data_IF_988994239424
#
_entry.id   IF_988994239424
#
_cell.length_a   1.000
_cell.length_b   1.000
_cell.length_c   1.000
_cell.angle_alpha   90.00
_cell.angle_beta   90.00
_cell.angle_gamma   90.00
#
_symmetry.space_group_name_H-M   'P 1'
#
loop_
_entity.id
_entity.type
_entity.pdbx_description
1 polymer ?
#
# COMPACT_ATOMS: atom_id res chain seq x y z
N UNK A 1 21.49 3.54 -13.42
CA UNK A 1 20.62 3.22 -12.65
C UNK A 1 19.13 2.98 -12.88
N UNK A 2 18.74 1.61 -12.81
CA UNK A 2 17.17 1.24 -12.90
C UNK A 2 16.30 1.83 -12.50
N UNK A 3 15.04 1.98 -12.69
CA UNK A 3 14.24 2.97 -12.23
C UNK A 3 13.56 2.83 -10.47
N UNK A 4 13.55 1.57 -10.26
CA UNK A 4 12.95 0.88 -8.94
C UNK A 4 14.04 1.52 -8.29
N UNK A 5 15.52 0.91 -8.71
CA UNK A 5 16.82 1.42 -7.31
C UNK A 5 16.27 2.96 -6.96
N UNK A 6 16.48 3.99 -7.91
CA UNK A 6 16.37 5.31 -7.82
C UNK A 6 14.98 5.36 -6.48
N UNK A 7 13.88 4.91 -6.70
CA UNK A 7 12.70 5.33 -6.17
C UNK A 7 12.65 4.78 -4.70
N UNK A 8 13.25 3.76 -5.10
CA UNK A 8 13.86 2.79 -3.50
C UNK A 8 14.74 3.98 -2.73
N UNK A 9 15.65 4.02 -3.24
CA UNK A 9 16.81 5.52 -2.73
C UNK A 9 16.10 6.80 -2.06
N UNK A 10 15.01 6.89 -3.06
CA UNK A 10 13.98 8.40 -2.71
C UNK A 10 13.24 7.96 -1.71
N UNK A 11 12.58 6.83 -1.52
CA UNK A 11 11.55 6.39 -0.79
C UNK A 11 12.12 6.36 0.70
N UNK A 12 13.78 6.01 0.57
CA UNK A 12 14.41 6.02 2.09
C UNK A 12 14.88 7.37 2.63
N UNK A 13 15.18 8.37 1.59
CA UNK A 13 15.29 9.44 2.19
C UNK A 13 14.28 10.15 2.41
N UNK A 14 12.88 10.32 2.04
CA UNK A 14 11.63 11.16 1.96
C UNK A 14 11.23 10.51 3.21
N UNK A 15 11.71 9.21 3.75
CA UNK A 15 11.17 8.88 5.03
C UNK A 15 11.88 9.29 6.20
N UNK A 16 13.75 9.52 5.84
CA UNK A 16 14.47 10.27 6.82
C UNK A 16 14.33 11.09 6.89
N UNK A 17 14.06 12.02 5.91
CA UNK A 17 13.64 13.45 5.71
C UNK A 17 12.70 13.95 6.81
N UNK A 18 11.33 13.42 6.79
CA UNK A 18 10.55 13.02 7.81
C UNK A 18 10.31 12.80 8.98
N UNK A 19 11.61 12.09 9.25
CA UNK A 19 11.84 11.02 10.88
C UNK A 19 10.91 11.87 11.68
N UNK A 20 11.45 13.22 12.11
CA UNK A 20 10.93 14.04 12.93
C UNK A 20 9.41 14.89 13.30
N UNK A 21 9.16 14.32 12.12
CA UNK A 21 7.20 14.87 12.25
C UNK A 21 6.55 13.55 12.06
N UNK A 22 7.05 12.23 12.01
CA UNK A 22 6.71 10.90 12.17
C UNK A 22 6.05 11.04 13.76
N UNK A 23 4.89 10.10 13.32
CA UNK A 23 4.04 9.51 14.63
C UNK A 23 3.89 8.29 14.48
N UNK A 24 3.98 7.59 15.67
CA UNK A 24 3.79 6.31 15.50
C UNK A 24 2.63 5.78 15.49
N UNK A 25 1.98 5.19 14.44
CA UNK A 25 0.50 4.23 14.45
C UNK A 25 0.37 3.45 15.89
N UNK A 26 0.61 2.86 16.83
CA UNK A 26 0.43 2.93 17.96
C UNK A 26 -0.62 3.99 19.04
N UNK A 27 -0.48 5.15 18.39
CA UNK A 27 -1.34 6.20 19.05
C UNK A 27 -2.68 5.92 18.40
N UNK A 28 -3.01 4.85 18.12
CA UNK A 28 -4.71 4.77 17.77
C UNK A 28 -5.06 3.91 18.54
N UNK A 29 -5.86 3.74 19.67
CA UNK A 29 -6.34 2.35 20.47
C UNK A 29 -6.98 1.56 19.52
N UNK A 30 -7.90 2.18 18.81
CA UNK A 30 -9.23 1.25 17.94
C UNK A 30 -8.06 0.43 17.05
N UNK A 31 -7.33 0.44 16.40
CA UNK A 31 -6.46 -0.45 15.75
C UNK A 31 -5.92 -1.50 16.38
N UNK A 32 -5.64 -1.87 17.55
CA UNK A 32 -4.91 -2.61 18.18
C UNK A 32 -5.72 -3.86 17.89
N UNK A 33 -6.89 -3.89 17.84
CA UNK A 33 -7.89 -5.33 17.72
C UNK A 33 -7.43 -5.95 16.34
N UNK A 34 -7.03 -5.33 15.39
CA UNK A 34 -7.01 -5.70 13.95
C UNK A 34 -5.88 -5.88 13.34
N UNK A 35 -4.48 -5.38 14.38
CA UNK A 35 -2.88 -5.17 13.73
C UNK A 35 -2.31 -5.53 14.83
N UNK A 36 -1.19 -5.96 15.13
CA UNK A 36 -0.36 -6.26 16.54
C UNK A 36 -0.02 -4.99 16.66
N UNK A 37 0.25 -5.23 18.53
CA UNK A 37 0.79 -3.79 18.67
C UNK A 37 2.27 -3.61 17.98
N UNK A 38 3.27 -4.49 18.03
CA UNK A 38 4.91 -4.48 17.12
C UNK A 38 4.36 -3.88 16.14
N UNK A 39 3.66 -4.20 15.25
CA UNK A 39 3.50 -3.48 13.89
C UNK A 39 2.75 -2.01 14.00
N UNK A 40 1.97 -1.67 14.66
CA UNK A 40 1.41 -0.36 15.34
C UNK A 40 2.77 0.31 15.42
N UNK A 41 3.82 0.02 16.40
CA UNK A 41 4.52 0.79 16.72
C UNK A 41 5.46 1.27 15.61
N UNK A 42 5.81 0.48 14.97
CA UNK A 42 6.94 0.04 13.54
C UNK A 42 6.25 0.94 12.64
N UNK A 43 5.04 1.20 12.54
CA UNK A 43 4.21 2.01 11.51
C UNK A 43 4.25 3.57 11.90
N UNK A 44 4.08 4.10 10.99
CA UNK A 44 3.73 5.54 11.36
C UNK A 44 3.36 6.35 10.50
N UNK A 45 3.32 7.59 10.70
CA UNK A 45 2.40 8.59 9.80
C UNK A 45 3.24 10.17 10.21
N UNK A 46 2.92 10.90 8.53
CA UNK A 46 3.24 12.48 8.80
C UNK A 46 2.08 13.06 8.07
N UNK A 47 1.08 13.78 8.91
CA UNK A 47 0.28 15.18 8.15
C UNK A 47 0.90 15.84 7.56
N UNK A 48 0.64 15.87 6.25
CA UNK A 48 1.57 16.66 5.68
C UNK A 48 0.89 17.48 4.50
N UNK A 49 0.83 18.54 3.72
CA UNK A 49 0.58 19.03 2.13
C UNK A 49 1.71 19.79 1.58
N UNK A 50 1.76 19.80 0.27
CA UNK A 50 1.67 18.85 -0.47
C UNK A 50 2.79 17.28 -0.03
N UNK A 51 1.48 16.37 -0.57
CA UNK A 51 2.08 14.87 -0.06
C UNK A 51 3.30 14.95 -0.96
N UNK A 52 4.22 14.51 -0.13
CA UNK A 52 5.40 13.99 -0.52
C UNK A 52 5.66 13.22 -1.98
N UNK A 53 6.17 13.69 -3.37
CA UNK A 53 6.11 13.26 -4.48
C UNK A 53 7.18 13.09 -5.46
N UNK A 54 8.11 12.25 -6.07
CA UNK A 54 9.02 12.22 -6.58
C UNK A 54 9.04 12.98 -7.96
N UNK A 55 9.32 14.51 -8.47
CA UNK A 55 9.12 15.19 -9.47
C UNK A 55 8.45 14.75 -10.91
N UNK A 56 7.93 14.74 -11.55
CA UNK A 56 7.53 14.59 -12.65
C UNK A 56 8.30 14.73 -13.86
N UNK A 57 9.54 15.17 -14.36
CA UNK A 57 10.56 14.92 -14.95
C UNK A 57 10.76 13.50 -14.78
N UNK A 58 11.11 12.99 -13.77
CA UNK A 58 11.75 11.58 -13.70
C UNK A 58 11.20 10.54 -14.10
N UNK A 59 9.59 10.81 -14.45
CA UNK A 59 8.79 9.74 -14.60
C UNK A 59 8.08 9.80 -16.16
N UNK A 60 9.12 11.31 -17.25
CA UNK A 60 8.73 11.32 -18.40
C UNK A 60 9.71 10.09 -19.27
N UNK A 61 11.21 9.73 -18.90
CA UNK A 61 11.39 9.07 -19.81
C UNK A 61 11.35 7.65 -19.40
N UNK A 62 9.90 7.15 -18.95
CA UNK A 62 9.33 5.87 -18.66
C UNK A 62 7.91 5.78 -19.46
N UNK A 63 7.36 6.41 -20.03
CA UNK A 63 6.45 6.83 -20.74
C UNK A 63 5.02 6.80 -19.35
N UNK A 64 5.19 7.18 -18.64
CA UNK A 64 4.35 7.30 -17.53
C UNK A 64 3.81 9.34 -17.08
N UNK A 65 4.37 9.58 -18.22
CA UNK A 65 4.19 10.91 -18.52
C UNK A 65 3.48 11.81 -17.05
N UNK A 66 2.37 12.62 -17.75
CA UNK A 66 1.52 13.63 -16.17
C UNK A 66 0.45 12.11 -15.60
N UNK A 67 0.18 11.13 -15.97
CA UNK A 67 -0.77 10.15 -15.63
C UNK A 67 -0.48 9.96 -14.06
N UNK A 68 0.91 9.64 -13.34
CA UNK A 68 1.26 9.11 -12.38
C UNK A 68 1.28 10.23 -11.51
N UNK A 69 1.67 11.49 -11.98
CA UNK A 69 1.55 12.92 -10.81
C UNK A 69 0.12 13.18 -10.95
N UNK A 70 -0.86 13.21 -11.49
CA UNK A 70 -2.28 13.51 -12.14
C UNK A 70 -2.54 12.76 -10.77
N UNK A 71 -2.52 11.52 -10.91
CA UNK A 71 -3.09 10.02 -10.09
C UNK A 71 -2.76 10.22 -8.86
N UNK A 72 -1.74 10.73 -8.36
CA UNK A 72 -1.21 10.80 -6.87
C UNK A 72 -1.20 12.26 -6.50
N UNK A 73 -1.54 13.30 -7.45
CA UNK A 73 -1.87 14.80 -6.99
C UNK A 73 -2.97 15.13 -6.74
N UNK A 74 -4.14 14.03 -6.92
CA UNK A 74 -5.87 13.80 -6.56
C UNK A 74 -5.64 12.97 -4.97
N UNK A 75 -4.36 12.57 -4.64
CA UNK A 75 -4.72 11.41 -3.46
C UNK A 75 -4.71 12.04 -2.02
N UNK A 76 -5.49 11.51 -1.52
CA UNK A 76 -5.77 11.73 -0.10
C UNK A 76 -4.11 11.10 0.94
N UNK A 77 -4.20 10.02 1.01
CA UNK A 77 -2.61 10.14 1.39
C UNK A 77 -1.56 9.04 0.17
N UNK A 78 -0.87 8.54 0.79
CA UNK A 78 0.39 7.68 0.02
C UNK A 78 1.50 6.91 1.03
N UNK A 79 1.76 5.52 1.04
CA UNK A 79 2.23 4.91 1.52
C UNK A 79 3.85 4.61 1.27
N UNK A 80 4.86 5.28 1.55
CA UNK A 80 6.15 4.34 1.23
C UNK A 80 6.98 4.03 2.77
N UNK A 81 7.16 2.22 2.44
CA UNK A 81 7.71 1.53 3.03
C UNK A 81 6.78 1.33 4.36
N UNK A 82 7.18 1.81 6.10
CA UNK A 82 6.97 1.68 6.97
C UNK A 82 5.98 2.62 7.35
N UNK A 83 6.01 3.92 6.54
CA UNK A 83 5.67 5.19 6.74
C UNK A 83 4.70 5.62 5.68
N UNK A 84 3.77 6.47 6.19
CA UNK A 84 2.60 6.87 5.09
C UNK A 84 2.06 8.47 5.79
N UNK A 85 1.58 9.39 4.28
CA UNK A 85 1.88 10.84 4.49
C UNK A 85 0.47 10.49 4.16
N UNK A 86 -0.51 11.94 4.91
CA UNK A 86 -1.47 11.94 4.69
C UNK A 86 -2.31 13.43 4.54
N UNK A 87 -2.93 14.02 3.69
CA UNK A 87 -3.50 15.27 3.59
C UNK A 87 -4.43 15.58 5.13
N UNK A 88 -4.11 17.27 5.89
CA UNK A 88 -4.60 17.60 7.01
C UNK A 88 -6.22 17.06 7.57
N UNK A 89 -6.74 17.61 6.26
CA UNK A 89 -8.09 16.85 6.12
C UNK A 89 -8.67 14.99 6.46
N UNK A 90 -8.11 14.82 6.24
CA UNK A 90 -7.81 13.47 6.70
C UNK A 90 -7.26 12.48 7.51
N UNK A 91 -6.49 13.71 8.13
CA UNK A 91 -5.84 12.98 9.48
C UNK A 91 -6.71 12.24 10.57
N UNK A 92 -7.54 12.29 10.86
CA UNK A 92 -8.47 11.80 12.25
C UNK A 92 -9.35 10.60 11.43
N UNK A 93 -9.17 10.40 9.82
CA UNK A 93 -10.14 9.38 9.11
C UNK A 93 -9.40 8.19 9.31
N UNK A 94 -9.65 7.26 10.26
CA UNK A 94 -9.53 5.85 10.77
C UNK A 94 -9.56 5.16 9.80
N UNK A 95 -10.80 5.21 8.56
CA UNK A 95 -10.66 3.82 7.84
C UNK A 95 -9.76 4.17 6.82
N UNK A 96 -9.25 5.76 6.63
CA UNK A 96 -7.94 6.14 5.65
C UNK A 96 -6.41 5.34 6.36
N UNK A 97 -6.25 5.59 7.31
CA UNK A 97 -5.30 5.04 8.14
C UNK A 97 -4.84 3.32 8.02
N UNK A 98 -6.20 3.02 8.35
CA UNK A 98 -6.01 1.16 7.69
C UNK A 98 -6.31 0.65 6.45
N UNK A 99 -6.25 2.08 5.28
CA UNK A 99 -6.23 1.72 3.56
C UNK A 99 -4.36 1.68 3.74
N UNK A 100 -4.08 2.81 4.20
CA UNK A 100 -2.59 3.20 4.50
C UNK A 100 -1.60 1.45 4.80
N UNK A 101 -2.23 1.40 6.38
CA UNK A 101 -1.67 0.35 6.93
C UNK A 101 -1.64 -1.02 6.25
N UNK A 102 -2.87 -1.50 5.32
CA UNK A 102 -2.48 -1.93 4.26
C UNK A 102 -1.60 -2.28 3.37
N UNK A 103 -1.11 -1.08 2.94
CA UNK A 103 0.24 -0.99 1.69
C UNK A 103 1.93 -1.47 3.14
N UNK A 104 1.48 -0.71 4.50
CA UNK A 104 2.82 -0.77 4.97
C UNK A 104 2.80 -2.16 5.43
N UNK A 105 1.67 -3.02 5.24
CA UNK A 105 1.83 -4.42 5.72
C UNK A 105 2.50 -5.45 4.24
N UNK A 106 1.70 -4.80 3.15
CA UNK A 106 2.42 -5.13 1.64
C UNK A 106 3.67 -4.84 1.48
N UNK A 107 4.24 -3.85 2.13
CA UNK A 107 5.55 -3.62 1.84
C UNK A 107 6.61 -4.35 2.45
N UNK A 108 6.23 -4.66 4.09
CA UNK A 108 7.06 -5.53 4.82
C UNK A 108 6.84 -6.54 4.19
N UNK A 109 5.78 -7.38 3.48
CA UNK A 109 5.92 -8.64 3.36
C UNK A 109 6.62 -8.75 1.97
N UNK A 110 6.60 -7.72 0.98
CA UNK A 110 7.15 -8.03 -0.51
C UNK A 110 8.69 -7.44 -0.51
N UNK A 111 8.88 -7.04 0.57
CA UNK A 111 9.90 -5.44 0.64
C UNK A 111 10.25 -4.33 0.24
N UNK A 112 10.13 -3.19 -0.10
CA UNK A 112 10.45 -2.13 -0.73
C UNK A 112 10.63 -2.47 -2.21
N UNK A 113 11.60 -3.07 -2.74
CA UNK A 113 11.56 -2.91 -4.20
C UNK A 113 10.81 -4.33 -5.38
N UNK A 114 10.45 -4.96 -4.61
CA UNK A 114 9.31 -6.01 -5.39
C UNK A 114 8.41 -5.16 -4.62
N UNK A 115 7.79 -4.51 -3.72
CA UNK A 115 6.32 -3.75 -3.88
C UNK A 115 6.66 -2.65 -4.89
N UNK A 116 7.41 -1.93 -5.08
CA UNK A 116 7.32 -0.74 -6.13
C UNK A 116 7.14 -1.79 -7.26
N UNK A 117 8.26 -2.05 -7.62
CA UNK A 117 8.03 -2.92 -9.03
C UNK A 117 6.48 -3.69 -9.44
N UNK A 118 5.78 -4.52 -8.79
CA UNK A 118 4.97 -4.79 -8.85
C UNK A 118 3.66 -3.60 -8.24
N UNK A 119 3.44 -2.32 -7.83
CA UNK A 119 2.86 -1.51 -7.47
C UNK A 119 2.66 -0.53 -8.78
N UNK A 120 3.59 -0.19 -9.39
CA UNK A 120 4.51 0.32 -10.57
C UNK A 120 3.57 -0.36 -11.60
N UNK A 121 3.78 -1.70 -12.12
CA UNK A 121 3.03 -2.05 -13.33
C UNK A 121 1.57 -2.73 -13.02
N UNK A 122 1.41 -2.80 -11.73
CA UNK A 122 -0.36 -2.75 -11.81
C UNK A 122 -1.05 -1.21 -12.35
N UNK A 123 -0.51 -0.71 -11.46
CA UNK A 123 -1.08 1.05 -12.08
C UNK A 123 -0.94 1.33 -13.24
N UNK A 124 0.33 0.88 -14.17
CA UNK A 124 0.11 1.19 -15.09
C UNK A 124 -0.29 0.68 -16.37
N UNK A 125 -0.88 -0.92 -15.99
CA UNK A 125 -1.87 -2.03 -16.50
C UNK A 125 -3.18 -1.93 -16.84
N UNK A 126 -3.50 -1.47 -15.32
CA UNK A 126 -4.70 -1.88 -15.07
C UNK A 126 -5.76 -0.31 -14.58
N UNK A 127 -4.96 0.92 -14.24
CA UNK A 127 -5.00 2.14 -13.97
C UNK A 127 -5.12 1.90 -12.13
N UNK A 128 -5.10 2.87 -11.75
CA UNK A 128 -5.01 3.19 -9.94
C UNK A 128 -6.37 2.10 -9.32
N UNK A 129 -7.77 2.70 -9.97
CA UNK A 129 -8.78 2.02 -8.97
C UNK A 129 -8.82 0.38 -9.26
N UNK A 130 -8.05 0.12 -10.11
CA UNK A 130 -8.13 -1.92 -10.52
C UNK A 130 -6.55 -2.37 -10.50
N UNK A 131 -5.99 -1.25 -10.09
CA UNK A 131 -4.27 -2.52 -9.11
C UNK A 131 -4.81 -3.08 -8.34
N UNK A 132 -4.34 -4.62 -8.47
CA UNK A 132 -4.73 -5.67 -7.44
C UNK A 132 -4.15 -5.66 -6.07
N UNK A 133 -3.01 -4.28 -5.58
CA UNK A 133 -2.81 -4.36 -4.42
C UNK A 133 -3.92 -2.99 -3.49
N UNK A 134 -4.12 -2.35 -4.52
CA UNK A 134 -5.11 -1.45 -4.34
C UNK A 134 -6.52 -1.75 -3.90
N UNK A 135 -7.13 -2.61 -4.71
CA UNK A 135 -8.18 -3.77 -5.09
C UNK A 135 -7.93 -4.50 -3.11
N UNK A 136 -7.24 -4.92 -3.02
CA UNK A 136 -6.94 -5.34 -1.46
C UNK A 136 -6.86 -4.53 -0.48
N UNK A 137 -6.37 -3.16 -0.71
CA UNK A 137 -6.10 -2.23 0.09
C UNK A 137 -7.86 -1.14 0.73
N UNK A 138 -8.63 -1.56 -0.57
CA UNK A 138 -9.74 -0.97 -0.42
C UNK A 138 -10.54 -1.90 0.02
N UNK A 139 -10.51 -3.36 0.04
CA UNK A 139 -11.39 -4.82 0.04
C UNK A 139 -11.17 -4.69 1.98
N UNK A 140 -10.11 -4.65 2.56
CA UNK A 140 -9.61 -4.29 4.15
C UNK A 140 -10.78 -3.20 4.91
N UNK A 141 -10.23 -2.27 3.54
CA UNK A 141 -10.46 -0.61 4.36
C UNK A 141 -12.48 -0.68 5.03
N UNK A 142 -12.89 -1.47 3.33
CA UNK A 142 -14.38 -1.38 3.54
C UNK A 142 -14.79 -2.61 4.67
N UNK A 143 -14.44 -3.27 4.63
CA UNK A 143 -14.56 -4.57 6.14
C UNK A 143 -14.32 -3.96 7.03
N UNK A 144 -13.13 -3.28 7.68
CA UNK A 144 -13.24 -2.49 8.64
C UNK A 144 -14.40 -1.66 9.03
N UNK A 145 -14.83 -1.31 7.77
CA UNK A 145 -15.93 0.02 7.90
C UNK A 145 -17.16 -0.85 8.83
N UNK A 146 -17.65 -1.66 7.85
CA UNK A 146 -18.65 -2.79 7.84
C UNK A 146 -18.72 -3.58 8.97
N UNK A 147 -17.84 -4.53 9.54
CA UNK A 147 -17.72 -5.31 10.71
C UNK A 147 -17.15 -4.45 12.22
N UNK A 148 -17.96 -4.78 12.73
CA UNK A 148 -17.51 -4.34 14.46
C UNK A 148 -16.71 -5.49 14.96
N UNK A 149 -17.06 -6.56 14.50
CA UNK A 149 -15.74 -7.60 15.22
C UNK A 149 -14.46 -7.71 14.51
N UNK A 150 -13.47 -7.61 15.23
CA UNK A 150 -11.89 -7.35 14.63
C UNK A 150 -11.62 -8.73 13.93
N UNK A 151 -10.69 -8.46 13.16
CA UNK A 151 -9.92 -9.16 12.83
C UNK A 151 -8.69 -9.21 11.99
N UNK A 152 -7.73 -10.03 12.33
CA UNK A 152 -6.47 -9.95 11.45
C UNK A 152 -5.99 -9.52 10.07
N UNK A 153 -6.09 -8.05 9.96
CA UNK A 153 -5.66 -7.59 8.64
C UNK A 153 -4.51 -8.04 8.29
N UNK A 154 -3.15 -8.43 9.27
CA UNK A 154 -1.95 -8.34 8.89
C UNK A 154 -1.81 -9.49 7.82
N UNK A 155 -2.36 -10.85 9.06
CA UNK A 155 -2.38 -12.32 8.27
C UNK A 155 -3.46 -12.44 7.01
N UNK A 156 -4.20 -11.53 7.12
CA UNK A 156 -5.22 -11.21 5.29
C UNK A 156 -4.49 -11.28 4.42
N UNK A 157 -3.44 -10.07 4.47
CA UNK A 157 -2.98 -9.07 3.72
C UNK A 157 -1.35 -10.64 2.83
N UNK A 158 -1.05 -11.03 4.26
CA UNK A 158 -0.05 -11.94 3.86
C UNK A 158 -0.76 -12.87 3.25
N UNK A 159 -1.88 -13.77 3.22
CA UNK A 159 -2.51 -14.98 2.57
C UNK A 159 -3.16 -14.27 1.69
N UNK A 160 -3.57 -13.30 1.15
CA UNK A 160 -3.81 -12.58 -0.09
C UNK A 160 -2.83 -12.50 -0.70
N UNK A 161 -1.49 -11.93 -0.24
CA UNK A 161 -0.39 -11.69 -1.40
C UNK A 161 0.42 -13.10 -1.90
N UNK A 162 0.44 -14.20 -1.21
CA UNK A 162 0.96 -15.57 -1.58
C UNK A 162 0.00 -16.16 -2.31
N UNK A 163 -1.37 -15.98 -2.43
CA UNK A 163 -2.39 -16.18 -3.38
C UNK A 163 -2.23 -15.87 -4.64
N UNK A 164 -2.03 -14.62 -4.68
CA UNK A 164 -1.45 -14.00 -5.86
C UNK A 164 -0.34 -14.31 -6.73
N UNK A 165 1.14 -14.95 -5.90
CA UNK A 165 2.41 -15.73 -5.95
C UNK A 165 2.57 -16.99 -6.47
N UNK A 166 0.94 -17.40 -5.93
CA UNK A 166 0.87 -19.23 -6.32
C UNK A 166 1.07 -19.24 -7.64
N UNK A 167 1.15 -20.10 -8.72
CA UNK A 167 1.14 -20.67 -9.94
C UNK A 167 -0.13 -20.91 -9.96
N UNK A 168 -1.16 -20.44 -10.94
CA UNK A 168 -2.31 -20.91 -11.09
C UNK A 168 -2.61 -22.71 -11.00
N UNK A 169 -2.84 -22.79 -9.95
CA UNK A 169 -3.17 -24.42 -9.68
C UNK A 169 -3.58 -24.72 -11.54
N UNK A 170 -3.24 -25.64 -12.02
CA UNK A 170 -3.70 -26.36 -13.47
C UNK A 170 -5.21 -26.95 -12.33
N UNK A 171 -6.31 -26.83 -13.16
CA UNK A 171 -7.30 -26.90 -12.99
C UNK A 171 -7.21 -28.53 -13.45
N UNK A 172 -7.10 -29.59 -12.66
CA UNK A 172 -6.80 -30.88 -13.13
C UNK A 172 -8.10 -31.02 -14.36
N UNK A 173 -7.69 -31.30 -15.73
CA UNK A 173 -8.12 -31.32 -16.56
C UNK A 173 -8.42 -33.20 -16.85
N UNK A 174 -10.07 -33.38 -16.21
CA UNK A 174 -10.34 -34.87 -16.46
C UNK A 174 -11.25 -35.21 -15.51
N UNK A 175 -12.66 -35.60 -16.15
CA UNK A 175 -13.35 -36.49 -15.93
C UNK A 175 -14.36 -36.52 -16.77
N UNK A 176 -14.79 -37.19 -17.76
CA UNK A 176 -15.75 -37.13 -18.79
C UNK A 176 -16.64 -38.06 -18.25
N UNK A 177 -17.83 -38.22 -17.70
CA UNK A 177 -19.10 -39.27 -17.59
C UNK A 177 -18.63 -39.96 -18.04
N UNK A 178 -18.98 -41.46 -17.22
CA UNK A 178 -19.50 -42.88 -17.88
C UNK A 178 -20.69 -43.00 -18.90
N UNK A 179 -20.12 -43.49 -19.94
CA UNK A 179 -21.34 -43.91 -20.80
C UNK A 179 -21.47 -45.24 -20.18
#
# INVERSE_FOLDING_TARGET
MRLTGWLEDWVLRTNHDHAAQRRSCACWPSLQDYFPAAFLTQAGFVVIDPLPFPLAERWIPWGTGTFLPASFGAAAAITYGDTYYLRPAFAHHLSLHVHELVHVAQYQHLGTGPFLRRYLYQLLRTGYRNAPLELMAYDLQRRFERESAPFDILTEVAQQLDAMTAPACATPSGESPCQ
#
